data_IF_793313787819
#
_entry.id   IF_793313787819
#
_cell.length_a   1.000
_cell.length_b   1.000
_cell.length_c   1.000
_cell.angle_alpha   90.00
_cell.angle_beta   90.00
_cell.angle_gamma   90.00
#
_symmetry.space_group_name_H-M   'P 1'
#
loop_
_entity.id
_entity.type
_entity.pdbx_description
1 polymer ?
#
# COMPACT_ATOMS: atom_id res chain seq x y z
N UNK A 1 -0.09 -17.65 -24.21
CA UNK A 1 0.45 -17.09 -23.39
C UNK A 1 0.12 -17.05 -22.14
N UNK A 2 0.83 -17.14 -21.11
CA UNK A 2 0.73 -17.21 -19.60
C UNK A 2 1.37 -15.72 -19.55
N UNK A 3 0.10 -15.62 -18.90
CA UNK A 3 0.69 -13.78 -18.33
C UNK A 3 1.66 -13.80 -17.09
N UNK A 4 2.82 -13.78 -17.22
CA UNK A 4 3.55 -13.23 -16.07
C UNK A 4 2.65 -12.22 -15.24
N UNK A 5 2.89 -12.67 -13.45
CA UNK A 5 2.05 -11.90 -12.78
C UNK A 5 3.24 -11.49 -11.49
N UNK A 6 3.20 -10.63 -11.04
CA UNK A 6 3.44 -10.43 -9.99
C UNK A 6 2.94 -9.64 -8.56
N UNK A 7 3.35 -10.03 -7.64
CA UNK A 7 2.58 -9.51 -6.31
C UNK A 7 3.27 -8.18 -5.46
N UNK A 8 2.74 -7.41 -4.91
CA UNK A 8 2.76 -6.12 -4.00
C UNK A 8 2.07 -5.90 -2.40
N UNK A 9 2.92 -6.12 -1.51
CA UNK A 9 2.23 -5.90 -0.12
C UNK A 9 2.69 -4.81 0.13
N UNK A 10 1.44 -3.83 0.25
CA UNK A 10 1.48 -2.34 1.20
C UNK A 10 0.90 -2.06 2.34
N UNK A 11 0.86 -1.32 2.83
CA UNK A 11 0.17 -0.68 4.00
C UNK A 11 0.60 0.81 4.60
N UNK A 12 -0.94 1.73 4.03
CA UNK A 12 -0.76 3.10 4.13
C UNK A 12 -2.10 4.10 4.76
N UNK A 13 -2.41 3.09 6.11
CA UNK A 13 -3.69 3.38 6.66
C UNK A 13 -4.89 2.13 6.94
N UNK A 14 -5.75 2.97 6.72
CA UNK A 14 -7.29 1.85 6.70
C UNK A 14 -7.48 1.74 5.44
N UNK A 15 -7.46 -0.06 5.42
CA UNK A 15 -7.26 -0.54 3.91
C UNK A 15 -8.32 -0.59 2.92
N UNK A 16 -9.71 -0.21 3.59
CA UNK A 16 -10.97 -0.21 2.57
C UNK A 16 -10.41 1.06 1.57
N UNK A 17 -9.84 2.26 1.75
CA UNK A 17 -9.67 2.96 0.78
C UNK A 17 -8.33 2.65 -0.02
N UNK A 18 -7.47 2.27 0.23
CA UNK A 18 -6.13 1.30 0.00
C UNK A 18 -6.68 0.47 -1.45
N UNK A 19 -7.93 -0.48 -0.84
CA UNK A 19 -8.15 -1.25 -2.22
C UNK A 19 -8.94 -0.69 -2.71
N UNK A 20 -9.71 0.47 -2.43
CA UNK A 20 -10.47 1.17 -3.41
C UNK A 20 -9.60 2.10 -4.33
N UNK A 21 -8.89 2.36 -4.32
CA UNK A 21 -8.24 3.48 -4.86
C UNK A 21 -7.37 2.28 -6.29
N UNK A 22 -6.62 1.15 -5.36
CA UNK A 22 -5.67 0.48 -5.59
C UNK A 22 -6.21 -0.17 -7.19
N UNK A 23 -7.24 -0.92 -6.78
CA UNK A 23 -8.00 -1.90 -7.58
C UNK A 23 -8.37 -1.21 -9.01
N UNK A 24 -8.60 -0.06 -9.27
CA UNK A 24 -8.70 0.11 -10.21
C UNK A 24 -7.73 0.90 -10.92
N UNK A 25 -6.48 0.45 -11.32
CA UNK A 25 -5.05 0.79 -11.48
C UNK A 25 -4.93 -0.26 -12.58
N UNK A 26 -5.50 0.45 -14.46
CA UNK A 26 -4.92 -0.61 -15.27
C UNK A 26 -3.61 -1.14 -15.56
N UNK A 27 -4.03 -2.88 -15.27
CA UNK A 27 -2.87 -4.00 -14.83
C UNK A 27 -2.80 -4.47 -13.67
N UNK A 28 -3.59 -4.10 -12.68
CA UNK A 28 -4.10 -4.68 -11.51
C UNK A 28 -5.09 -5.60 -11.65
N UNK A 29 -4.74 -6.91 -11.47
CA UNK A 29 -5.45 -8.19 -11.74
C UNK A 29 -6.22 -8.57 -10.34
N UNK A 30 -6.05 -8.08 -9.64
CA UNK A 30 -6.56 -9.15 -8.37
C UNK A 30 -6.13 -8.02 -7.04
N UNK A 31 -7.04 -7.92 -6.03
CA UNK A 31 -6.34 -7.16 -4.66
C UNK A 31 -7.15 -7.90 -3.13
N UNK A 32 -6.67 -7.82 -2.73
CA UNK A 32 -7.27 -8.48 -1.34
C UNK A 32 -6.49 -7.65 0.17
N UNK A 33 -7.57 -7.43 1.08
CA UNK A 33 -6.79 -6.77 2.39
C UNK A 33 -6.58 -7.60 3.08
N UNK A 34 -6.07 -7.32 4.75
CA UNK A 34 -5.33 -8.25 5.32
C UNK A 34 -4.26 -8.02 6.10
N UNK A 35 -4.17 -8.12 7.41
CA UNK A 35 -2.48 -8.02 8.36
C UNK A 35 -1.83 -8.61 7.88
N UNK A 36 -0.08 -7.98 7.99
CA UNK A 36 0.49 -8.03 7.48
C UNK A 36 2.25 -7.53 8.72
N UNK A 37 2.76 -7.52 8.69
CA UNK A 37 4.45 -7.24 9.05
C UNK A 37 4.10 -7.24 10.23
N UNK A 38 3.67 -8.22 11.71
CA UNK A 38 3.43 -8.23 12.82
C UNK A 38 3.73 -9.82 13.13
N UNK A 39 3.40 -9.78 14.61
CA UNK A 39 3.68 -10.78 15.49
C UNK A 39 3.05 -11.94 15.83
N UNK A 40 1.78 -11.92 15.29
CA UNK A 40 0.53 -13.06 15.94
C UNK A 40 0.12 -13.87 14.73
N UNK A 41 -0.15 -15.30 14.59
CA UNK A 41 -0.54 -15.86 13.40
C UNK A 41 -2.09 -15.58 13.79
N UNK A 42 -2.56 -15.89 12.41
CA UNK A 42 -4.72 -16.04 12.34
C UNK A 42 -4.81 -14.51 12.72
N UNK A 43 -4.15 -13.78 12.08
CA UNK A 43 -4.70 -12.09 12.73
C UNK A 43 -5.79 -11.96 11.85
N UNK A 44 -6.83 -11.11 12.89
CA UNK A 44 -7.86 -10.68 12.74
C UNK A 44 -8.85 -9.32 12.84
N UNK A 45 -9.74 -8.84 12.53
CA UNK A 45 -9.97 -7.19 12.93
C UNK A 45 -9.65 -7.31 14.28
N UNK A 46 -10.23 -7.96 15.28
CA UNK A 46 -9.93 -7.49 16.47
C UNK A 46 -9.00 -8.27 17.14
N UNK A 47 -8.12 -9.30 16.69
CA UNK A 47 -6.95 -9.56 17.18
C UNK A 47 -5.85 -9.34 16.23
N UNK A 48 -4.71 -8.48 15.92
CA UNK A 48 -3.91 -8.51 15.07
C UNK A 48 -2.52 -8.16 15.31
N UNK A 49 -2.11 -7.95 16.87
CA UNK A 49 -1.24 -7.71 17.32
C UNK A 49 -0.45 -6.21 16.49
N UNK A 50 0.23 -6.53 16.37
CA UNK A 50 2.14 -5.69 15.93
C UNK A 50 1.74 -5.32 14.07
N UNK A 51 0.59 -6.19 13.76
CA UNK A 51 0.17 -6.05 12.39
C UNK A 51 -0.29 -4.70 11.68
N UNK A 52 0.17 -4.47 10.31
CA UNK A 52 -0.67 -3.26 9.89
C UNK A 52 -1.41 -3.61 8.78
N UNK A 53 -2.37 -3.13 9.22
CA UNK A 53 -3.92 -3.27 7.86
C UNK A 53 -2.98 -3.27 6.65
N UNK A 54 -2.97 -4.11 5.74
CA UNK A 54 -2.10 -4.19 4.70
C UNK A 54 -3.25 -4.39 3.38
N UNK A 55 -2.63 -4.26 1.98
CA UNK A 55 -2.91 -4.89 0.42
C UNK A 55 -2.34 -5.75 -0.20
N UNK A 56 -2.52 -6.82 -0.29
CA UNK A 56 -1.64 -7.51 -1.42
C UNK A 56 -2.62 -7.25 -2.62
N UNK A 57 -1.85 -6.93 -4.06
CA UNK A 57 -2.00 -7.12 -4.91
C UNK A 57 -1.40 -7.13 -5.98
N UNK A 58 -1.98 -8.82 -6.85
CA UNK A 58 -1.41 -9.20 -7.71
C UNK A 58 -1.91 -8.13 -9.86
N UNK A 59 -0.86 -7.87 -9.67
CA UNK A 59 -0.12 -7.31 -10.93
C UNK A 59 0.16 -7.98 -12.28
N UNK A 60 0.08 -7.26 -13.55
CA UNK A 60 0.80 -7.74 -15.21
C UNK A 60 1.95 -6.81 -15.06
N UNK A 61 3.05 -7.10 -15.02
CA UNK A 61 4.17 -6.05 -15.01
C UNK A 61 4.71 -5.77 -16.49
N UNK A 62 4.02 -6.20 -17.38
CA UNK A 62 3.73 -6.01 -18.73
C UNK A 62 3.16 -4.51 -19.16
N UNK A 63 2.13 -4.19 -18.18
CA UNK A 63 0.84 -3.50 -18.15
C UNK A 63 1.20 -2.04 -16.99
N UNK A 64 1.80 -2.56 -15.88
CA UNK A 64 1.96 -1.69 -14.85
C UNK A 64 3.40 -2.38 -13.90
N UNK A 65 4.39 -1.28 -13.56
CA UNK A 65 5.70 -1.47 -13.01
C UNK A 65 5.24 -1.86 -11.91
N UNK A 66 5.94 -2.35 -10.66
CA UNK A 66 6.05 -1.92 -9.56
C UNK A 66 6.44 -0.10 -8.68
N UNK A 67 7.40 -0.02 -9.83
CA UNK A 67 7.16 1.97 -9.75
C UNK A 67 6.05 1.88 -9.35
N UNK A 68 5.34 2.14 -10.74
CA UNK A 68 4.48 2.82 -10.63
C UNK A 68 3.30 2.63 -9.48
N UNK A 69 3.39 1.45 -9.19
CA UNK A 69 2.45 0.80 -8.26
C UNK A 69 2.64 1.60 -6.92
N UNK A 70 4.16 2.16 -6.26
CA UNK A 70 4.63 2.50 -5.33
C UNK A 70 4.74 4.35 -5.09
N UNK A 71 4.77 4.58 -6.73
CA UNK A 71 4.31 6.11 -7.14
C UNK A 71 2.74 6.36 -7.03
N UNK A 72 1.91 5.34 -7.19
CA UNK A 72 0.71 5.94 -7.05
C UNK A 72 0.35 5.72 -5.29
N UNK A 73 0.70 4.40 -4.78
CA UNK A 73 0.86 4.56 -3.44
C UNK A 73 1.17 5.57 -2.32
N UNK A 74 2.20 6.38 -2.99
CA UNK A 74 2.48 7.64 -2.06
C UNK A 74 1.54 8.73 -2.38
N UNK A 75 0.81 9.32 -3.60
CA UNK A 75 -0.06 9.31 -3.60
C UNK A 75 -1.15 9.30 -3.04
N UNK A 76 -1.87 8.39 -2.45
CA UNK A 76 -3.14 8.20 -2.20
C UNK A 76 -3.22 8.13 -0.56
N UNK A 77 -2.00 8.10 0.13
CA UNK A 77 -1.93 7.99 1.44
C UNK A 77 -1.11 9.16 2.22
N UNK A 78 -0.77 9.92 3.06
CA UNK A 78 0.82 10.46 3.83
C UNK A 78 1.54 9.50 3.87
N UNK A 79 2.24 9.73 3.90
CA UNK A 79 4.04 8.65 4.00
C UNK A 79 4.70 9.86 4.96
N UNK A 80 4.21 10.53 5.50
CA UNK A 80 5.12 11.62 6.61
C UNK A 80 4.63 10.76 7.94
N UNK A 81 3.37 10.38 8.35
CA UNK A 81 2.70 10.73 9.50
C UNK A 81 2.86 8.78 10.02
N UNK A 82 3.83 9.14 11.10
CA UNK A 82 4.18 7.90 11.81
C UNK A 82 2.91 6.91 12.55
N UNK A 83 2.69 5.60 12.64
CA UNK A 83 1.47 5.21 12.88
C UNK A 83 0.01 5.75 13.17
N UNK A 84 -0.09 6.35 12.22
CA UNK A 84 -1.28 7.15 11.80
C UNK A 84 -1.67 7.68 9.96
N UNK A 85 -2.72 7.15 9.90
CA UNK A 85 -3.32 7.60 8.55
C UNK A 85 -4.38 8.99 8.45
N UNK A 86 -4.63 9.88 8.56
CA UNK A 86 -5.79 11.05 8.66
C UNK A 86 -5.75 10.47 9.95
N UNK A 87 -7.62 10.19 10.30
CA UNK A 87 -8.12 10.33 11.52
C UNK A 87 -7.79 8.91 12.22
N UNK A 88 -7.21 7.77 11.48
CA UNK A 88 -7.01 6.25 11.79
C UNK A 88 -5.81 6.74 12.71
N UNK A 89 -5.84 6.28 13.96
CA UNK A 89 -4.27 6.23 14.81
C UNK A 89 -3.84 4.92 15.37
N UNK A 90 -2.89 4.69 15.31
CA UNK A 90 -1.85 3.49 15.77
C UNK A 90 -1.57 2.57 14.82
N UNK A 91 -0.31 1.88 14.91
CA UNK A 91 0.46 1.13 14.44
C UNK A 91 -0.20 0.29 13.34
N UNK A 92 -1.30 -0.05 13.35
CA UNK A 92 -2.16 -0.82 11.97
C UNK A 92 -2.12 0.07 10.98
N UNK A 93 -2.38 1.44 11.44
CA UNK A 93 -2.49 2.44 10.40
C UNK A 93 -0.82 3.14 9.84
N UNK A 94 0.03 2.43 10.04
CA UNK A 94 1.57 2.74 9.41
C UNK A 94 1.41 2.68 8.12
N UNK A 95 2.31 3.29 7.86
CA UNK A 95 2.70 2.97 6.43
C UNK A 95 3.73 2.21 6.56
N UNK A 96 4.00 1.24 5.50
CA UNK A 96 5.04 0.32 5.46
C UNK A 96 4.86 -0.68 3.58
N UNK A 97 5.93 -0.86 3.16
CA UNK A 97 6.44 -1.49 1.77
C UNK A 97 6.83 -2.72 2.47
N UNK A 98 6.56 -4.53 1.89
CA UNK A 98 6.47 -5.48 1.98
C UNK A 98 7.31 -5.93 1.49
N UNK A 99 8.35 -6.08 0.85
CA UNK A 99 9.27 -6.38 -0.43
C UNK A 99 9.15 -7.81 -0.09
N UNK A 100 8.95 -8.62 -1.34
CA UNK A 100 9.08 -10.08 -1.80
C UNK A 100 10.67 -10.67 -2.08
N UNK A 101 11.67 -9.40 -3.07
CA UNK A 101 12.58 -9.70 -3.49
C UNK A 101 13.77 -8.53 -3.54
N UNK A 102 14.64 -8.69 -3.87
CA UNK A 102 15.50 -7.39 -3.51
C UNK A 102 15.26 -6.51 -4.74
N UNK A 103 14.94 -6.93 -5.71
CA UNK A 103 14.31 -5.70 -6.85
C UNK A 103 13.44 -4.90 -6.28
N UNK A 104 12.53 -5.53 -5.36
CA UNK A 104 11.42 -4.51 -4.79
C UNK A 104 12.18 -3.84 -3.58
N UNK A 105 12.89 -4.45 -2.77
CA UNK A 105 13.69 -3.58 -2.02
C UNK A 105 14.19 -2.19 -2.68
N UNK A 106 15.06 -2.70 -3.30
CA UNK A 106 15.84 -1.57 -3.91
C UNK A 106 14.76 -0.20 -5.26
N UNK A 107 13.66 -0.77 -5.62
CA UNK A 107 12.77 0.11 -5.94
C UNK A 107 12.07 0.79 -5.12
N UNK A 108 11.92 0.10 -4.14
CA UNK A 108 11.40 1.14 -2.79
C UNK A 108 11.73 2.28 -1.99
N UNK A 109 13.44 1.89 -1.92
CA UNK A 109 14.00 2.93 -1.46
C UNK A 109 14.50 3.83 -2.38
N UNK A 110 14.36 4.02 -3.62
CA UNK A 110 14.88 4.45 -4.67
C UNK A 110 13.71 5.32 -4.72
N UNK A 111 12.32 5.03 -4.80
CA UNK A 111 11.48 5.53 -4.68
C UNK A 111 10.57 6.38 -3.81
N UNK A 112 11.04 6.03 -2.91
CA UNK A 112 11.23 6.56 -1.18
C UNK A 112 12.09 7.77 -0.83
N UNK A 113 13.70 7.55 -1.70
CA UNK A 113 14.15 8.44 -1.99
C UNK A 113 13.61 9.82 -2.93
N UNK A 114 13.57 9.27 -4.11
CA UNK A 114 12.71 10.41 -5.03
C UNK A 114 10.97 11.25 -4.19
N UNK A 115 10.61 10.69 -3.61
CA UNK A 115 9.06 11.07 -3.03
C UNK A 115 10.44 12.26 -1.50
N UNK A 116 10.99 12.08 -1.20
CA UNK A 116 11.88 12.97 -0.32
C UNK A 116 12.41 13.83 -0.50
N UNK A 117 13.36 13.49 -1.78
CA UNK A 117 14.31 14.66 -3.06
C UNK A 117 13.34 15.63 -3.51
N UNK A 118 12.09 15.25 -4.00
CA UNK A 118 11.04 16.05 -4.48
C UNK A 118 10.66 17.19 -3.87
N UNK A 119 10.79 17.42 -2.63
CA UNK A 119 9.59 18.23 -1.52
C UNK A 119 8.44 18.44 -1.76
N UNK A 120 7.40 17.88 -2.40
CA UNK A 120 6.23 17.74 -2.43
C UNK A 120 5.42 17.16 -1.33
N UNK A 121 5.40 16.12 -1.26
CA UNK A 121 5.19 16.13 0.12
C UNK A 121 5.58 16.47 1.45
N UNK A 122 4.45 16.59 2.82
CA UNK A 122 4.48 17.87 3.89
C UNK A 122 5.27 17.23 4.56
N UNK A 123 5.99 16.39 4.51
CA UNK A 123 7.01 15.92 6.00
C UNK A 123 7.97 14.41 5.03
N UNK A 124 9.13 14.30 5.70
CA UNK A 124 9.69 12.72 5.57
C UNK A 124 9.34 12.00 5.41
N UNK A 125 9.26 11.17 4.54
CA UNK A 125 8.60 9.60 4.60
C UNK A 125 9.20 8.89 5.57
N UNK A 126 8.41 8.41 6.54
CA UNK A 126 8.50 7.42 7.23
C UNK A 126 8.20 5.92 7.21
N UNK A 127 7.84 5.72 5.71
CA UNK A 127 7.32 4.30 5.60
C UNK A 127 8.55 3.37 5.49
N UNK A 128 7.76 2.24 6.48
CA UNK A 128 9.10 1.47 7.00
C UNK A 128 8.81 0.04 5.36
N UNK A 129 10.23 -0.39 4.81
CA UNK A 129 10.46 -0.78 4.04
C UNK A 129 11.32 -2.35 4.55
N UNK A 130 10.48 -3.49 4.49
CA UNK A 130 10.88 -4.33 5.51
C UNK A 130 10.63 -5.80 4.30
N UNK A 131 11.12 -7.01 5.01
CA UNK A 131 11.22 -7.87 3.96
C UNK A 131 9.65 -8.53 4.44
N UNK A 132 9.28 -9.11 3.40
CA UNK A 132 7.54 -9.99 3.53
C UNK A 132 7.68 -10.80 4.21
N UNK A 133 6.49 -11.13 5.32
CA UNK A 133 6.25 -11.95 6.37
C UNK A 133 4.96 -12.74 5.56
N UNK A 134 4.23 -13.24 6.18
CA UNK A 134 3.17 -13.91 6.28
C UNK A 134 1.99 -12.62 6.00
N UNK A 135 0.59 -13.09 4.99
CA UNK A 135 -0.64 -12.13 4.90
C UNK A 135 -1.41 -12.78 5.54
N UNK A 136 -2.27 -12.57 6.29
CA UNK A 136 -3.06 -12.65 7.15
C UNK A 136 -4.61 -11.97 6.63
N UNK A 137 -5.35 -12.95 5.66
CA UNK A 137 -6.45 -12.11 4.68
C UNK A 137 -7.38 -11.55 5.96
N UNK A 138 -8.02 -10.46 5.68
CA UNK A 138 -8.62 -10.17 6.86
C UNK A 138 -10.40 -10.53 6.50
N UNK A 139 -11.10 -10.33 7.02
CA UNK A 139 -12.83 -11.42 7.22
C UNK A 139 -13.17 -11.01 6.05
N UNK A 140 -14.49 -11.79 5.53
CA UNK A 140 -15.15 -11.15 3.88
C UNK A 140 -15.67 -10.07 3.92
N UNK A 141 -15.99 -9.40 5.04
CA UNK A 141 -17.16 -8.32 5.04
C UNK A 141 -16.12 -6.86 5.08
N UNK A 142 -14.62 -7.01 5.06
CA UNK A 142 -13.75 -6.18 5.27
C UNK A 142 -13.12 -5.85 3.57
N UNK A 143 -13.06 -7.38 2.75
CA UNK A 143 -13.04 -7.05 1.64
C UNK A 143 -14.17 -6.60 0.81
N UNK A 144 -13.49 -5.52 -0.58
CA UNK A 144 -14.22 -4.60 -1.51
C UNK A 144 -15.59 -4.25 -0.46
N UNK A 145 -15.17 -3.49 0.74
CA UNK A 145 -16.15 -2.57 1.48
C UNK A 145 -16.01 -1.70 0.57
N UNK A 146 -16.11 -1.02 0.44
CA UNK A 146 -15.96 0.41 -0.45
C UNK A 146 -17.40 -0.02 -2.37
N UNK A 147 -16.88 -0.98 -2.35
CA UNK A 147 -17.49 -1.10 -3.66
C UNK A 147 -18.86 -2.16 -3.14
N UNK A 148 -19.37 -2.53 -1.78
CA UNK A 148 -20.08 -3.17 -1.26
C UNK A 148 -20.77 -1.73 -0.87
N UNK A 149 -20.33 -0.85 0.06
CA UNK A 149 -20.91 0.63 0.44
C UNK A 149 -20.11 1.60 0.15
N UNK A 150 -20.48 2.20 -0.85
CA UNK A 150 -19.68 2.99 -1.99
C UNK A 150 -20.10 4.65 -1.09
N UNK A 151 -20.54 5.03 0.20
CA UNK A 151 -20.56 5.75 0.66
C UNK A 151 -19.90 5.88 2.19
N UNK A 152 -19.10 4.73 2.18
CA UNK A 152 -18.44 4.03 3.33
C UNK A 152 -17.67 5.20 3.34
N UNK A 153 -17.01 4.55 4.94
CA UNK A 153 -15.89 5.43 5.12
C UNK A 153 -14.59 5.26 4.62
N UNK A 154 -13.84 5.90 4.65
CA UNK A 154 -11.99 6.40 3.49
C UNK A 154 -11.78 7.75 4.02
N UNK A 155 -10.56 7.90 4.33
CA UNK A 155 -9.50 9.29 4.30
C UNK A 155 -8.73 9.16 3.35
N UNK A 156 -8.68 8.10 2.22
CA UNK A 156 -7.68 7.69 1.13
C UNK A 156 -8.32 8.40 0.01
N UNK A 157 -7.37 9.64 -0.51
CA UNK A 157 -7.90 10.56 -2.17
C UNK A 157 -6.52 10.49 -2.77
N UNK A 158 -7.02 10.47 -4.33
CA UNK A 158 -5.22 11.02 -4.70
C UNK A 158 -4.91 12.43 -4.43
N UNK A 159 -3.78 13.01 -4.45
CA UNK A 159 -3.06 14.23 -4.21
C UNK A 159 -2.64 14.56 -5.22
N UNK A 160 -3.29 15.29 -6.45
CA UNK A 160 -2.42 15.63 -7.72
C UNK A 160 -1.18 16.25 -7.65
N UNK A 161 -0.93 16.92 -6.84
CA UNK A 161 0.55 17.62 -6.69
C UNK A 161 1.77 16.25 -5.93
N UNK A 162 1.28 15.07 -5.32
CA UNK A 162 2.02 13.92 -5.13
C UNK A 162 2.46 13.13 -6.27
N UNK A 163 3.40 13.82 -7.05
CA UNK A 163 3.30 13.08 -8.33
C UNK A 163 4.67 13.13 -8.46
N UNK A 164 5.75 12.02 -8.80
CA UNK A 164 7.24 12.48 -8.83
C UNK A 164 7.24 13.21 -10.02
N UNK A 165 8.29 13.97 -10.55
CA UNK A 165 8.88 13.83 -12.24
C UNK A 165 9.04 12.50 -12.99
N UNK A 166 9.10 12.58 -14.32
CA UNK A 166 9.47 11.49 -15.13
C UNK A 166 11.05 11.91 -15.14
N UNK A 167 11.79 10.51 -14.21
CA UNK A 167 13.30 10.55 -14.60
C UNK A 167 13.25 10.58 -16.15
N UNK A 168 14.56 11.55 -16.19
CA UNK A 168 14.95 11.90 -17.98
C UNK A 168 15.38 10.80 -18.17
N UNK A 169 15.09 9.75 -19.36
CA UNK A 169 16.28 8.45 -19.91
C UNK A 169 17.06 9.09 -20.20
#
# INVERSE_FOLDING_TARGET
MTTQTETAILAGGCFWGMQDLIRRIPGVLSTRVGYSGGDVPNATYRNHGSHAEAIEIEFNPAVISYRQILEFFFQIHDPSTANRQGNDIGASYRSAIFYLNEEQRDVAEDTAADVDASGLWPGKVVTEIVPAGPFWQAEPEHQDYLEKVPNGYTCHFIRPNWKLPKRAL
#
